data_IF_518056926723
#
_entry.id   IF_518056926723
#
_cell.length_a   1.000
_cell.length_b   1.000
_cell.length_c   1.000
_cell.angle_alpha   90.00
_cell.angle_beta   90.00
_cell.angle_gamma   90.00
#
_symmetry.space_group_name_H-M   'P 1'
#
loop_
_entity.id
_entity.type
_entity.pdbx_description
1 polymer ?
#
# COMPACT_ATOMS: atom_id res chain seq x y z
N UNK A 1 79.96 -38.66 11.11
CA UNK A 1 79.09 -38.88 11.50
C UNK A 1 77.88 -37.26 11.37
N UNK A 2 76.87 -38.09 9.91
CA UNK A 2 75.92 -36.99 10.45
C UNK A 2 75.24 -37.74 10.63
N UNK A 3 73.50 -38.05 11.23
CA UNK A 3 72.40 -39.07 11.26
C UNK A 3 71.76 -38.66 10.33
N UNK A 4 71.36 -39.02 9.51
CA UNK A 4 69.89 -39.17 8.86
C UNK A 4 68.78 -39.63 9.36
N UNK A 5 68.51 -38.78 10.11
CA UNK A 5 67.07 -38.83 10.83
C UNK A 5 65.85 -39.28 10.16
N UNK A 6 66.04 -40.26 9.25
CA UNK A 6 64.62 -40.86 8.63
C UNK A 6 63.67 -41.03 9.86
N UNK A 7 62.98 -40.47 10.16
CA UNK A 7 61.46 -40.85 10.89
C UNK A 7 60.60 -41.18 9.92
N UNK A 8 60.32 -42.56 9.69
CA UNK A 8 59.25 -42.69 8.62
C UNK A 8 58.00 -42.49 9.08
N UNK A 9 57.03 -42.10 8.87
CA UNK A 9 55.73 -41.31 9.25
C UNK A 9 54.82 -42.77 9.45
N UNK A 10 55.07 -42.85 10.81
CA UNK A 10 54.34 -44.30 10.83
C UNK A 10 52.86 -44.02 11.03
N UNK A 11 51.82 -43.78 10.52
CA UNK A 11 50.89 -43.48 10.36
C UNK A 11 49.93 -44.82 10.08
N UNK A 12 49.47 -46.01 11.11
CA UNK A 12 48.49 -46.89 10.33
C UNK A 12 46.85 -46.42 10.32
N UNK A 13 46.94 -44.72 10.11
CA UNK A 13 45.38 -43.90 9.53
C UNK A 13 45.03 -44.03 8.46
N UNK A 14 45.37 -44.41 7.81
CA UNK A 14 45.41 -44.76 5.99
C UNK A 14 43.91 -45.66 5.77
N UNK A 15 43.78 -46.40 6.59
CA UNK A 15 42.22 -47.51 6.30
C UNK A 15 40.97 -46.76 6.92
N UNK A 16 41.29 -46.06 8.22
CA UNK A 16 40.04 -45.26 8.52
C UNK A 16 39.51 -44.19 7.91
N UNK A 17 40.86 -43.69 7.52
CA UNK A 17 40.60 -42.20 6.88
C UNK A 17 40.46 -42.14 5.15
N UNK A 18 41.09 -43.16 4.72
CA UNK A 18 40.03 -42.77 3.36
C UNK A 18 38.82 -43.82 3.46
N UNK A 19 38.15 -44.74 4.58
CA UNK A 19 37.22 -45.14 4.76
C UNK A 19 35.73 -43.97 4.93
N UNK A 20 36.50 -42.92 5.92
CA UNK A 20 35.67 -41.83 6.02
C UNK A 20 35.46 -41.15 5.06
N UNK A 21 36.58 -40.31 4.09
CA UNK A 21 36.51 -40.18 2.72
C UNK A 21 35.50 -40.60 1.73
N UNK A 22 35.66 -41.96 1.67
CA UNK A 22 34.77 -42.64 0.58
C UNK A 22 33.11 -42.16 1.25
N UNK A 23 32.91 -42.46 2.75
CA UNK A 23 31.53 -42.50 3.32
C UNK A 23 30.87 -41.53 2.91
N UNK A 24 31.97 -39.96 3.45
CA UNK A 24 31.72 -38.62 3.34
C UNK A 24 31.73 -38.38 1.65
N UNK A 25 32.11 -38.72 0.62
CA UNK A 25 31.77 -38.40 -0.45
C UNK A 25 30.78 -39.21 -1.53
N UNK A 26 30.10 -40.36 -0.91
CA UNK A 26 29.05 -40.96 -1.38
C UNK A 26 27.56 -40.23 -1.29
N UNK A 27 28.12 -39.17 0.56
CA UNK A 27 26.78 -38.89 1.17
C UNK A 27 26.30 -37.09 0.28
N UNK A 28 27.80 -36.67 -0.08
CA UNK A 28 27.86 -35.68 -0.34
C UNK A 28 27.45 -35.52 -2.35
N UNK A 29 27.79 -36.88 -3.09
CA UNK A 29 27.26 -36.67 -4.32
C UNK A 29 26.09 -36.94 -4.28
N UNK A 30 24.87 -38.19 -3.11
CA UNK A 30 23.82 -38.49 -3.25
C UNK A 30 23.08 -36.63 -2.82
N UNK A 31 23.52 -35.88 -2.13
CA UNK A 31 22.90 -34.68 -1.75
C UNK A 31 22.94 -34.07 -3.62
N UNK A 32 24.20 -33.91 -3.69
CA UNK A 32 24.09 -32.81 -4.88
C UNK A 32 23.47 -33.50 -6.01
N UNK A 33 23.01 -34.82 -6.35
CA UNK A 33 22.51 -35.15 -7.34
C UNK A 33 20.87 -35.07 -6.35
N UNK A 34 20.47 -35.25 -5.64
CA UNK A 34 19.08 -35.18 -5.06
C UNK A 34 18.36 -33.47 -4.96
N UNK A 35 19.28 -32.31 -4.76
CA UNK A 35 19.03 -31.48 -4.65
C UNK A 35 18.48 -31.18 -5.95
N UNK A 36 18.77 -30.64 -7.24
CA UNK A 36 18.50 -30.53 -8.19
C UNK A 36 17.35 -31.10 -9.03
N UNK A 37 16.69 -32.22 -8.57
CA UNK A 37 15.51 -32.89 -8.22
C UNK A 37 14.73 -32.13 -8.07
N UNK A 38 14.63 -32.13 -6.25
CA UNK A 38 14.15 -31.00 -5.61
C UNK A 38 13.53 -29.78 -6.08
N UNK A 39 14.51 -28.96 -7.07
CA UNK A 39 14.75 -27.67 -7.53
C UNK A 39 13.62 -27.48 -8.39
N UNK A 40 13.83 -28.86 -9.48
CA UNK A 40 13.07 -29.24 -10.74
C UNK A 40 11.42 -29.58 -10.53
N UNK A 41 11.70 -29.99 -9.02
CA UNK A 41 10.40 -30.17 -8.97
C UNK A 41 9.35 -29.03 -8.17
N UNK A 42 10.02 -27.81 -7.55
CA UNK A 42 9.52 -26.94 -6.91
C UNK A 42 9.52 -25.78 -7.81
N UNK A 43 10.50 -25.96 -9.46
CA UNK A 43 9.81 -25.09 -10.25
C UNK A 43 8.87 -25.23 -11.35
N UNK A 44 8.56 -26.69 -11.45
CA UNK A 44 7.42 -27.14 -12.21
C UNK A 44 6.13 -26.89 -11.23
N UNK A 45 6.01 -26.85 -10.21
CA UNK A 45 5.10 -26.71 -8.99
C UNK A 45 4.36 -24.76 -9.18
N UNK A 46 5.80 -24.39 -8.67
CA UNK A 46 5.50 -22.54 -8.79
C UNK A 46 5.26 -22.20 -10.01
N UNK A 47 4.30 -21.43 -10.06
CA UNK A 47 3.86 -20.34 -11.29
C UNK A 47 4.68 -19.17 -11.30
N UNK A 48 5.74 -18.66 -10.13
CA UNK A 48 5.78 -17.65 -9.83
C UNK A 48 7.16 -17.02 -9.89
N UNK A 49 8.29 -17.75 -10.99
CA UNK A 49 9.68 -17.72 -11.16
C UNK A 49 10.09 -17.30 -12.35
N UNK A 50 9.90 -15.27 -13.09
CA UNK A 50 10.70 -15.09 -13.95
C UNK A 50 11.93 -15.93 -14.61
N UNK A 51 12.59 -16.20 -13.57
CA UNK A 51 14.29 -16.28 -13.99
C UNK A 51 14.72 -17.95 -14.19
N UNK A 52 13.66 -18.90 -14.80
CA UNK A 52 13.98 -20.23 -14.68
C UNK A 52 15.28 -21.04 -15.15
N UNK A 53 15.76 -19.75 -15.87
CA UNK A 53 17.24 -20.50 -16.34
C UNK A 53 18.49 -19.76 -15.39
N UNK A 54 18.12 -19.00 -14.56
CA UNK A 54 19.07 -19.27 -13.10
C UNK A 54 18.88 -20.44 -12.63
N UNK A 55 17.88 -20.76 -12.57
CA UNK A 55 17.31 -22.40 -11.49
C UNK A 55 18.30 -23.60 -12.10
N UNK A 56 18.21 -23.46 -13.83
CA UNK A 56 19.08 -24.57 -14.53
C UNK A 56 20.31 -24.23 -14.50
N UNK A 57 21.09 -22.94 -14.24
CA UNK A 57 22.09 -22.90 -14.19
C UNK A 57 22.86 -23.46 -13.08
N UNK A 58 22.12 -23.13 -11.86
CA UNK A 58 22.40 -23.41 -9.98
C UNK A 58 22.24 -24.64 -10.37
N UNK A 59 21.48 -25.42 -10.83
CA UNK A 59 21.15 -26.66 -10.63
C UNK A 59 22.57 -27.66 -11.76
N UNK A 60 22.86 -26.79 -12.69
CA UNK A 60 24.24 -27.85 -13.61
C UNK A 60 25.50 -26.91 -12.29
N UNK A 61 25.58 -26.41 -12.00
CA UNK A 61 26.52 -26.06 -11.04
C UNK A 61 26.16 -27.42 -9.99
N UNK A 62 25.30 -27.14 -9.23
CA UNK A 62 25.66 -28.35 -8.24
C UNK A 62 25.68 -29.89 -8.49
N UNK A 63 25.12 -29.58 -9.98
CA UNK A 63 25.26 -31.33 -10.22
C UNK A 63 26.93 -31.37 -11.09
N UNK A 64 27.23 -30.63 -11.63
CA UNK A 64 29.30 -31.09 -11.82
C UNK A 64 29.93 -30.55 -10.47
N UNK A 65 29.60 -30.24 -9.43
CA UNK A 65 30.05 -30.98 -8.18
C UNK A 65 29.85 -31.97 -7.24
N UNK A 66 28.68 -32.51 -7.80
CA UNK A 66 28.53 -33.73 -7.64
C UNK A 66 29.15 -34.90 -8.11
N UNK A 67 29.74 -34.50 -9.54
CA UNK A 67 30.35 -35.33 -10.21
C UNK A 67 31.71 -35.60 -10.25
N UNK A 68 32.47 -34.41 -9.63
CA UNK A 68 33.99 -34.14 -8.60
C UNK A 68 33.61 -35.35 -7.84
N UNK A 69 32.82 -35.36 -6.77
CA UNK A 69 32.80 -36.42 -5.76
C UNK A 69 32.58 -37.93 -5.99
N UNK A 70 31.42 -38.08 -7.48
CA UNK A 70 32.01 -39.06 -7.49
C UNK A 70 32.86 -39.71 -8.58
N UNK A 71 33.59 -38.93 -8.96
CA UNK A 71 35.03 -39.19 -10.11
C UNK A 71 35.86 -39.65 -8.88
N UNK A 72 36.40 -38.78 -7.61
CA UNK A 72 36.76 -38.92 -6.41
C UNK A 72 36.64 -40.41 -5.66
N UNK A 73 34.90 -40.91 -5.58
CA UNK A 73 35.15 -42.14 -5.16
C UNK A 73 35.89 -42.72 -6.06
N UNK A 74 35.60 -42.95 -7.25
CA UNK A 74 36.07 -44.02 -8.28
C UNK A 74 37.61 -43.93 -8.48
N UNK A 75 38.12 -42.69 -8.15
CA UNK A 75 39.88 -42.85 -7.86
C UNK A 75 40.38 -44.31 -7.10
N UNK A 76 39.83 -44.12 -5.98
CA UNK A 76 39.88 -45.31 -5.06
C UNK A 76 40.32 -46.65 -5.62
N UNK A 77 40.38 -46.77 -6.92
CA UNK A 77 40.71 -48.11 -7.48
C UNK A 77 41.68 -47.66 -8.67
N UNK A 78 42.49 -48.19 -9.38
CA UNK A 78 43.77 -48.15 -9.25
C UNK A 78 43.70 -47.01 -10.37
N UNK A 79 44.53 -46.27 -10.46
CA UNK A 79 44.88 -44.71 -10.94
C UNK A 79 45.23 -44.79 -12.53
N UNK A 80 44.06 -44.94 -13.24
CA UNK A 80 44.86 -44.72 -14.83
C UNK A 80 45.06 -42.81 -15.00
N UNK A 81 45.27 -42.92 -15.79
CA UNK A 81 45.66 -41.25 -16.37
C UNK A 81 44.46 -40.68 -16.80
N UNK A 82 43.39 -41.39 -17.58
CA UNK A 82 42.17 -41.15 -17.78
C UNK A 82 40.98 -40.46 -16.79
N UNK A 83 41.08 -40.87 -15.22
CA UNK A 83 40.75 -40.27 -14.37
C UNK A 83 41.15 -39.21 -13.92
N UNK A 84 42.03 -39.39 -13.93
CA UNK A 84 43.20 -37.67 -13.69
C UNK A 84 42.58 -36.53 -14.89
N UNK A 85 42.50 -36.97 -15.68
CA UNK A 85 42.00 -36.38 -17.45
C UNK A 85 40.48 -35.76 -17.10
N UNK A 86 39.70 -36.97 -16.78
CA UNK A 86 38.21 -36.51 -16.18
C UNK A 86 38.25 -35.61 -15.38
N UNK A 87 38.94 -35.72 -14.16
CA UNK A 87 38.90 -34.86 -12.84
C UNK A 87 38.98 -33.74 -13.24
N UNK A 88 40.03 -33.42 -14.15
CA UNK A 88 40.27 -32.01 -14.34
C UNK A 88 39.56 -31.09 -15.52
N UNK A 89 39.07 -31.84 -16.37
CA UNK A 89 38.12 -31.22 -16.90
C UNK A 89 36.85 -31.28 -16.28
N UNK A 90 36.52 -32.20 -15.65
CA UNK A 90 35.16 -31.68 -14.67
C UNK A 90 35.30 -30.64 -13.51
N UNK A 91 36.42 -30.07 -13.21
CA UNK A 91 37.15 -29.10 -12.10
C UNK A 91 37.20 -27.76 -12.94
N UNK A 92 37.36 -27.73 -14.51
CA UNK A 92 37.42 -26.55 -15.39
C UNK A 92 35.95 -26.09 -15.95
N UNK A 93 35.05 -27.18 -16.07
CA UNK A 93 33.68 -27.19 -16.30
C UNK A 93 33.09 -26.57 -15.27
N UNK A 94 33.21 -26.92 -13.51
CA UNK A 94 32.36 -26.65 -12.52
C UNK A 94 33.11 -25.09 -12.70
N UNK A 95 33.87 -24.78 -12.77
CA UNK A 95 34.60 -23.48 -12.43
C UNK A 95 34.18 -22.29 -13.07
N UNK A 96 34.10 -22.77 -14.22
CA UNK A 96 33.48 -21.85 -15.73
C UNK A 96 32.09 -21.86 -14.99
N UNK A 97 30.91 -22.70 -15.23
CA UNK A 97 30.13 -22.94 -14.83
C UNK A 97 29.43 -21.77 -13.27
N UNK A 98 30.29 -22.34 -12.33
CA UNK A 98 30.41 -21.38 -11.28
C UNK A 98 30.61 -19.74 -11.27
N UNK A 99 31.41 -19.34 -12.30
CA UNK A 99 31.80 -17.98 -12.37
C UNK A 99 30.64 -17.13 -13.17
N UNK A 100 30.15 -17.89 -13.98
CA UNK A 100 29.27 -17.48 -14.99
C UNK A 100 27.81 -17.07 -13.93
N UNK A 101 27.61 -18.42 -12.99
CA UNK A 101 26.35 -17.68 -12.28
C UNK A 101 26.28 -16.53 -11.45
N UNK A 102 27.58 -16.77 -10.48
CA UNK A 102 27.81 -15.68 -10.06
C UNK A 102 27.61 -14.27 -10.34
N UNK A 103 27.95 -14.27 -11.72
CA UNK A 103 27.79 -13.12 -12.65
C UNK A 103 26.50 -12.37 -13.07
N UNK A 104 25.78 -13.76 -13.37
CA UNK A 104 24.30 -14.16 -13.46
C UNK A 104 23.58 -13.25 -12.28
N UNK A 105 23.89 -13.53 -11.02
CA UNK A 105 23.37 -13.14 -9.50
C UNK A 105 23.71 -11.75 -9.58
N UNK A 106 24.60 -11.17 -9.84
CA UNK A 106 24.97 -9.52 -9.50
C UNK A 106 23.97 -9.20 -10.82
N UNK A 107 23.15 -9.65 -11.47
CA UNK A 107 22.30 -8.55 -12.49
C UNK A 107 21.24 -9.22 -12.30
N UNK A 108 20.43 -10.20 -11.31
CA UNK A 108 19.67 -10.35 -10.95
C UNK A 108 18.67 -9.87 -9.79
N UNK A 109 19.79 -9.98 -9.22
CA UNK A 109 19.23 -9.03 -7.42
C UNK A 109 18.88 -7.45 -7.68
N UNK A 110 19.63 -6.66 -8.27
CA UNK A 110 18.75 -5.27 -8.20
C UNK A 110 17.33 -5.73 -8.88
N UNK A 111 16.94 -6.56 -9.94
CA UNK A 111 15.46 -6.86 -10.29
C UNK A 111 15.07 -7.34 -9.45
N UNK A 112 14.91 -8.05 -8.57
CA UNK A 112 14.38 -8.81 -7.67
C UNK A 112 13.84 -8.19 -6.51
N UNK A 113 14.92 -7.06 -5.72
CA UNK A 113 14.33 -6.27 -4.96
C UNK A 113 13.94 -4.89 -5.17
N UNK A 114 13.92 -4.48 -6.59
CA UNK A 114 13.19 -3.66 -7.63
C UNK A 114 11.32 -4.23 -7.41
N UNK A 115 11.07 -5.52 -7.51
CA UNK A 115 9.64 -5.45 -7.68
C UNK A 115 9.46 -5.39 -6.51
N UNK A 116 9.95 -6.12 -5.19
CA UNK A 116 9.77 -6.01 -3.62
C UNK A 116 9.56 -4.18 -3.45
N UNK A 117 10.30 -3.96 -3.98
CA UNK A 117 9.79 -2.44 -3.86
C UNK A 117 8.96 -1.45 -3.99
N UNK A 118 8.13 -2.16 -5.35
CA UNK A 118 7.33 -1.51 -6.24
C UNK A 118 5.86 -2.00 -5.61
N UNK A 119 6.43 -3.31 -5.12
CA UNK A 119 5.05 -3.88 -4.21
C UNK A 119 4.56 -3.10 -2.63
N UNK A 120 5.88 -2.63 -2.20
CA UNK A 120 5.04 -1.82 -0.98
C UNK A 120 4.87 -0.93 -1.25
N UNK A 121 5.03 -0.26 -2.53
CA UNK A 121 4.81 1.26 -2.57
C UNK A 121 3.29 1.30 -3.32
N UNK A 122 3.12 0.07 -3.63
CA UNK A 122 1.46 0.04 -4.45
C UNK A 122 1.06 -0.43 -3.23
N UNK A 123 1.06 -0.96 -1.87
CA UNK A 123 0.16 -1.18 -0.83
C UNK A 123 0.22 0.17 -0.29
N UNK A 124 1.52 1.08 0.16
CA UNK A 124 1.35 2.11 0.88
C UNK A 124 0.06 2.88 -0.08
N UNK A 125 0.46 3.25 -1.26
CA UNK A 125 -0.83 4.05 -1.74
C UNK A 125 -1.77 3.32 -1.62
N UNK A 126 -2.19 1.98 -1.85
CA UNK A 126 -3.86 1.76 -1.62
C UNK A 126 -4.11 1.71 -0.30
N UNK A 127 -3.55 1.66 1.10
CA UNK A 127 -3.59 2.27 2.36
C UNK A 127 -4.07 3.70 2.35
N UNK A 128 -3.30 4.31 1.94
CA UNK A 128 -3.68 6.00 1.90
C UNK A 128 -4.71 6.19 1.04
N UNK A 129 -5.45 5.70 0.03
CA UNK A 129 -6.42 6.00 -0.77
C UNK A 129 -7.81 5.75 0.09
N UNK A 130 -7.28 4.29 0.59
CA UNK A 130 -8.67 3.74 1.96
C UNK A 130 -8.89 4.68 3.16
N UNK A 131 -7.61 5.08 3.61
CA UNK A 131 -8.17 6.25 4.28
C UNK A 131 -8.60 7.50 3.81
N UNK A 132 -7.92 7.95 2.35
CA UNK A 132 -9.36 8.97 2.22
C UNK A 132 -10.65 8.56 1.75
N UNK A 133 -10.49 7.64 1.22
CA UNK A 133 -11.97 7.08 1.33
C UNK A 133 -12.85 7.12 2.20
N UNK A 134 -12.70 6.73 3.20
CA UNK A 134 -13.15 6.58 4.97
C UNK A 134 -13.16 7.62 5.35
N UNK A 135 -12.71 8.56 5.25
CA UNK A 135 -12.50 10.35 5.45
C UNK A 135 -14.07 10.83 4.30
N UNK A 136 -13.94 10.83 3.13
CA UNK A 136 -14.67 11.08 2.41
C UNK A 136 -16.49 10.45 2.83
N UNK A 137 -16.23 9.18 3.17
CA UNK A 137 -17.29 8.29 3.86
C UNK A 137 -18.25 9.42 5.00
N UNK A 138 -16.91 9.30 5.66
CA UNK A 138 -17.54 9.89 7.06
C UNK A 138 -17.93 11.14 7.13
N UNK A 139 -17.76 12.15 6.33
CA UNK A 139 -18.44 12.89 5.68
C UNK A 139 -19.61 13.29 5.01
N UNK A 140 -20.10 11.79 4.13
CA UNK A 140 -21.27 11.94 3.41
C UNK A 140 -22.02 11.39 4.50
N UNK A 141 -21.74 10.81 5.51
CA UNK A 141 -22.73 10.00 6.45
C UNK A 141 -23.07 11.21 7.22
N UNK A 142 -22.20 12.20 7.76
CA UNK A 142 -22.59 13.95 8.28
C UNK A 142 -23.81 13.97 7.72
N UNK A 143 -23.26 14.12 6.25
CA UNK A 143 -24.56 15.27 5.70
C UNK A 143 -25.91 14.14 5.31
N UNK A 144 -25.56 12.87 5.81
CA UNK A 144 -26.76 11.93 4.79
C UNK A 144 -27.80 12.14 6.63
N UNK A 145 -27.39 12.30 7.47
CA UNK A 145 -27.88 12.53 9.24
C UNK A 145 -28.46 13.72 9.22
N UNK A 146 -27.87 14.29 8.69
CA UNK A 146 -28.85 15.84 8.89
C UNK A 146 -30.12 15.53 7.65
N UNK A 147 -29.86 15.16 6.63
CA UNK A 147 -31.39 14.70 5.57
C UNK A 147 -32.24 13.56 6.32
N UNK A 148 -31.82 12.20 7.11
CA UNK A 148 -32.62 11.74 8.09
C UNK A 148 -33.80 12.59 8.74
N UNK A 149 -32.84 13.75 9.83
CA UNK A 149 -33.56 14.34 10.58
C UNK A 149 -34.47 15.22 9.86
N UNK A 150 -34.47 15.51 8.69
CA UNK A 150 -35.30 15.89 7.82
C UNK A 150 -36.48 15.15 7.54
N UNK A 151 -36.02 14.44 7.27
CA UNK A 151 -37.65 13.22 6.52
C UNK A 151 -38.32 13.23 8.09
N UNK A 152 -37.78 12.80 9.61
CA UNK A 152 -38.32 12.68 10.86
C UNK A 152 -39.34 14.10 11.07
N UNK A 153 -39.25 14.66 10.56
CA UNK A 153 -40.06 16.39 10.63
C UNK A 153 -40.95 16.45 9.92
N UNK A 154 -40.92 15.15 8.85
CA UNK A 154 -42.01 15.24 7.42
C UNK A 154 -43.39 14.61 7.81
N UNK A 155 -42.99 13.29 9.09
CA UNK A 155 -44.01 12.72 9.23
C UNK A 155 -45.32 13.35 10.54
N UNK A 156 -45.26 14.16 10.91
CA UNK A 156 -45.52 14.91 12.27
C UNK A 156 -45.45 16.51 11.74
N UNK A 157 -46.79 17.06 12.09
CA UNK A 157 -47.26 18.46 11.78
C UNK A 157 -47.10 19.46 9.92
N UNK A 158 -48.15 19.27 9.61
CA UNK A 158 -48.17 19.76 8.81
C UNK A 158 -48.60 21.37 8.56
N UNK A 159 -49.10 21.70 9.94
CA UNK A 159 -49.68 22.84 10.79
C UNK A 159 -48.48 23.80 11.62
N UNK A 160 -47.51 23.69 11.79
CA UNK A 160 -46.44 24.09 13.36
C UNK A 160 -45.54 24.80 12.39
N UNK A 161 -45.29 25.85 11.59
CA UNK A 161 -44.61 26.61 10.98
C UNK A 161 -42.89 27.11 12.29
N UNK A 162 -42.75 26.02 12.92
CA UNK A 162 -41.95 26.33 14.07
C UNK A 162 -40.99 25.31 14.40
N UNK A 163 -41.45 23.82 14.38
CA UNK A 163 -40.26 23.02 15.13
C UNK A 163 -38.74 22.55 14.09
N UNK A 164 -38.80 22.84 13.46
CA UNK A 164 -37.65 23.05 12.32
C UNK A 164 -36.76 24.45 12.89
N UNK A 165 -37.25 25.34 13.39
CA UNK A 165 -36.63 26.03 14.06
C UNK A 165 -36.14 26.14 15.73
N UNK A 166 -37.01 25.58 16.33
CA UNK A 166 -36.46 24.77 17.67
C UNK A 166 -35.98 23.80 17.68
N UNK A 167 -35.35 23.19 16.59
CA UNK A 167 -33.66 21.81 17.01
C UNK A 167 -32.79 22.60 16.42
N UNK A 168 -32.44 23.75 15.53
CA UNK A 168 -31.65 24.27 15.89
C UNK A 168 -30.87 25.34 16.58
N UNK A 169 -32.01 25.89 17.66
CA UNK A 169 -31.78 26.66 18.39
C UNK A 169 -31.00 25.90 19.38
N UNK A 170 -32.23 24.79 20.05
CA UNK A 170 -31.32 23.80 20.84
C UNK A 170 -30.08 23.00 20.81
N UNK A 171 -29.32 22.67 19.48
CA UNK A 171 -27.91 21.93 19.67
C UNK A 171 -26.96 23.26 19.26
N UNK A 172 -26.06 22.99 19.84
CA UNK A 172 -24.61 23.97 19.45
C UNK A 172 -23.93 23.64 17.87
N UNK A 173 -24.71 24.16 16.56
CA UNK A 173 -24.41 24.15 15.48
C UNK A 173 -23.83 25.46 15.67
N UNK A 174 -22.56 25.26 14.70
CA UNK A 174 -21.73 26.90 14.29
C UNK A 174 -22.15 27.03 12.88
N UNK A 175 -22.56 26.17 12.28
CA UNK A 175 -23.33 26.21 10.25
C UNK A 175 -24.21 25.51 10.31
N UNK A 176 -25.43 26.44 9.07
CA UNK A 176 -26.54 25.70 9.09
C UNK A 176 -26.38 26.06 7.47
N UNK A 177 -26.55 24.48 6.49
CA UNK A 177 -27.12 24.85 5.24
C UNK A 177 -28.76 25.29 5.16
N UNK A 178 -28.85 25.95 4.95
CA UNK A 178 -30.42 26.87 4.60
C UNK A 178 -31.10 26.43 2.67
N UNK A 179 -31.67 25.15 2.48
CA UNK A 179 -32.34 25.57 1.42
C UNK A 179 -33.12 26.42 1.39
N UNK A 180 -33.20 27.27 0.12
CA UNK A 180 -34.03 28.32 -0.30
C UNK A 180 -35.20 27.53 -1.52
N UNK A 181 -34.93 26.93 -1.80
CA UNK A 181 -36.10 26.04 -2.71
C UNK A 181 -37.21 24.82 -1.78
N UNK A 182 -37.85 25.43 -0.94
CA UNK A 182 -38.28 24.59 0.00
C UNK A 182 -39.82 24.55 -0.08
N UNK A 183 -40.81 23.58 -0.16
CA UNK A 183 -41.75 23.70 -0.25
C UNK A 183 -43.05 23.67 1.44
N UNK A 184 -43.27 25.06 0.85
CA UNK A 184 -44.21 25.58 2.42
C UNK A 184 -43.63 26.67 2.94
N UNK A 185 -42.52 26.96 2.97
CA UNK A 185 -41.96 28.10 3.33
C UNK A 185 -40.67 28.19 2.49
N UNK A 186 -40.47 29.86 2.09
CA UNK A 186 -39.06 30.53 2.25
C UNK A 186 -37.97 30.42 3.17
N UNK A 187 -37.02 29.48 2.25
CA UNK A 187 -35.59 29.68 3.22
C UNK A 187 -34.98 30.84 3.91
N UNK A 188 -35.56 32.07 3.09
CA UNK A 188 -35.77 33.21 3.12
C UNK A 188 -36.33 34.09 4.91
N UNK A 189 -37.29 33.41 4.94
CA UNK A 189 -38.20 33.83 6.20
C UNK A 189 -37.52 32.58 7.51
N UNK A 190 -37.22 31.82 7.01
CA UNK A 190 -36.86 30.88 8.09
C UNK A 190 -35.39 31.48 8.82
N UNK A 191 -34.38 32.07 7.91
CA UNK A 191 -33.59 32.44 8.09
C UNK A 191 -33.36 34.06 9.15
N UNK A 192 -34.66 34.51 8.48
CA UNK A 192 -35.12 35.86 9.80
C UNK A 192 -35.35 35.43 10.46
N UNK A 193 -36.37 34.67 10.96
CA UNK A 193 -36.87 33.82 12.00
C UNK A 193 -35.79 33.58 13.00
N UNK A 194 -34.39 32.98 12.76
CA UNK A 194 -33.64 32.02 13.36
C UNK A 194 -32.98 33.69 13.88
N UNK A 195 -32.57 34.33 12.97
CA UNK A 195 -31.79 35.79 13.86
C UNK A 195 -32.72 36.87 14.95
N UNK A 196 -33.96 36.39 14.38
CA UNK A 196 -35.10 37.11 15.82
C UNK A 196 -35.39 36.44 17.06
N UNK A 197 -34.93 35.40 16.86
CA UNK A 197 -34.70 34.56 18.03
C UNK A 197 -33.63 34.07 18.74
N UNK A 198 -32.56 33.99 17.66
CA UNK A 198 -31.13 33.72 18.67
C UNK A 198 -30.66 35.01 19.22
N UNK A 199 -30.75 34.84 20.62
CA UNK A 199 -29.61 35.81 21.70
C UNK A 199 -28.39 36.32 21.12
N UNK A 200 -27.72 37.42 21.64
CA UNK A 200 -26.81 38.27 21.35
C UNK A 200 -25.60 36.93 21.55
N UNK A 201 -25.71 36.03 22.53
CA UNK A 201 -24.53 35.29 22.86
C UNK A 201 -24.55 34.32 21.59
N UNK A 202 -24.85 33.89 20.36
CA UNK A 202 -25.22 32.86 19.40
C UNK A 202 -24.54 34.04 18.23
N UNK A 203 -24.27 34.60 18.17
CA UNK A 203 -23.60 35.57 17.35
C UNK A 203 -22.70 34.58 15.99
N UNK A 204 -22.55 33.76 16.33
CA UNK A 204 -21.39 32.48 15.46
C UNK A 204 -22.38 32.14 14.44
N UNK A 205 -23.43 32.14 14.75
CA UNK A 205 -24.20 31.29 14.04
C UNK A 205 -24.02 31.32 12.45
N UNK A 206 -23.23 30.68 11.78
CA UNK A 206 -23.14 30.90 10.21
C UNK A 206 -24.24 30.01 9.48
N UNK A 207 -25.27 31.17 8.41
CA UNK A 207 -26.35 30.57 7.81
C UNK A 207 -25.70 30.06 6.55
N UNK A 208 -25.63 29.25 5.41
CA UNK A 208 -25.18 28.95 4.04
C UNK A 208 -26.54 29.17 3.50
N UNK A 209 -26.84 29.44 2.46
CA UNK A 209 -27.66 29.44 1.67
C UNK A 209 -27.80 27.90 0.35
N UNK A 210 -28.41 27.55 0.35
CA UNK A 210 -28.35 26.18 -0.70
C UNK A 210 -29.47 26.44 -2.16
N UNK A 211 -29.27 26.85 -3.27
CA UNK A 211 -29.91 27.26 -4.41
C UNK A 211 -29.75 26.65 -5.70
N UNK A 212 -30.56 26.06 -6.69
CA UNK A 212 -30.07 25.82 -7.84
C UNK A 212 -30.04 26.99 -8.83
N UNK A 213 -29.99 28.51 -8.12
CA UNK A 213 -29.44 29.43 -9.05
C UNK A 213 -28.57 30.51 -8.32
N UNK A 214 -27.55 31.20 -8.73
CA UNK A 214 -27.11 31.82 -8.21
C UNK A 214 -27.25 33.36 -9.23
N UNK A 215 -28.09 34.21 -8.69
CA UNK A 215 -27.82 35.57 -9.10
C UNK A 215 -28.14 36.61 -8.43
N UNK A 216 -27.93 37.77 -8.92
CA UNK A 216 -27.51 39.30 -8.35
C UNK A 216 -28.77 39.43 -6.99
N UNK A 217 -30.18 38.50 -7.85
CA UNK A 217 -31.16 38.68 -6.73
C UNK A 217 -30.95 38.17 -5.39
N UNK A 218 -30.56 36.42 -5.82
CA UNK A 218 -30.22 35.53 -4.69
C UNK A 218 -29.59 36.12 -3.84
N UNK A 219 -28.44 36.73 -4.04
CA UNK A 219 -27.77 36.98 -3.42
C UNK A 219 -27.45 38.45 -2.24
N UNK A 220 -28.23 39.38 -3.09
CA UNK A 220 -28.79 40.29 -2.43
C UNK A 220 -29.82 40.11 -1.26
N UNK A 221 -30.73 38.90 -1.50
CA UNK A 221 -31.67 38.53 -0.61
C UNK A 221 -31.03 38.05 0.50
N UNK A 222 -30.32 36.74 0.43
CA UNK A 222 -29.67 35.90 1.21
C UNK A 222 -29.00 37.31 1.99
N UNK A 223 -27.96 37.77 1.83
CA UNK A 223 -27.32 39.07 2.45
C UNK A 223 -28.09 39.84 3.32
N UNK A 224 -29.63 40.21 3.11
CA UNK A 224 -30.34 41.13 3.91
C UNK A 224 -31.02 40.41 4.96
N UNK A 225 -31.10 38.69 5.00
CA UNK A 225 -31.40 37.60 5.72
C UNK A 225 -30.47 37.51 6.84
N UNK A 226 -28.87 38.19 6.56
CA UNK A 226 -28.00 37.87 7.12
C UNK A 226 -27.48 36.41 7.01
N UNK A 227 -27.23 35.74 5.77
CA UNK A 227 -26.84 34.51 5.60
C UNK A 227 -25.45 34.87 5.31
N UNK A 228 -24.44 34.04 5.07
CA UNK A 228 -23.20 34.46 5.04
C UNK A 228 -22.55 33.66 3.96
N UNK A 229 -22.88 32.50 3.56
CA UNK A 229 -22.95 31.85 2.20
C UNK A 229 -24.05 31.56 1.12
N UNK A 230 -23.31 31.23 -0.28
CA UNK A 230 -24.76 30.81 -0.77
C UNK A 230 -23.74 29.60 -1.78
N UNK A 231 -24.46 28.45 -2.06
CA UNK A 231 -24.11 27.12 -2.05
C UNK A 231 -24.61 26.77 -3.42
N UNK A 232 -24.34 26.73 -4.68
CA UNK A 232 -24.93 26.03 -6.00
C UNK A 232 -25.34 24.80 -5.92
N UNK A 233 -26.63 23.92 -6.30
CA UNK A 233 -26.59 22.74 -6.09
C UNK A 233 -26.74 22.64 -7.90
N UNK A 234 -26.08 20.99 -8.04
CA UNK A 234 -25.61 20.08 -7.32
C UNK A 234 -24.14 20.66 -6.53
N UNK A 235 -23.88 20.36 -5.15
CA UNK A 235 -22.69 20.15 -4.08
C UNK A 235 -22.11 19.66 -4.76
N UNK A 236 -20.77 19.80 -4.74
CA UNK A 236 -19.49 19.27 -5.13
C UNK A 236 -18.47 19.20 -3.39
N UNK A 237 -18.26 18.32 -3.13
CA UNK A 237 -16.95 18.42 -2.16
C UNK A 237 -16.32 19.47 -1.72
N UNK A 238 -15.50 19.95 -3.06
CA UNK A 238 -14.80 21.02 -3.07
C UNK A 238 -15.42 22.40 -2.96
N UNK A 239 -16.34 22.89 -3.90
CA UNK A 239 -17.07 23.45 -3.68
C UNK A 239 -16.97 23.92 -1.85
N UNK A 240 -17.88 23.05 -1.51
CA UNK A 240 -18.37 22.87 -0.27
C UNK A 240 -16.92 22.89 1.11
N UNK A 241 -16.01 22.76 1.07
CA UNK A 241 -14.57 22.40 1.22
C UNK A 241 -14.52 24.48 1.24
N UNK A 242 -14.24 24.55 0.18
CA UNK A 242 -13.96 26.41 0.05
C UNK A 242 -15.12 27.17 1.03
N UNK A 243 -16.16 26.68 0.29
CA UNK A 243 -17.25 27.78 1.27
C UNK A 243 -16.73 27.83 2.98
N UNK A 244 -17.28 26.29 3.67
CA UNK A 244 -16.19 25.97 4.67
C UNK A 244 -15.23 26.69 5.74
N UNK A 245 -14.05 26.45 4.60
CA UNK A 245 -13.04 26.93 4.78
C UNK A 245 -12.57 28.38 5.19
N UNK A 246 -13.54 29.27 4.14
CA UNK A 246 -13.05 30.72 4.10
C UNK A 246 -14.33 31.17 5.39
N UNK A 247 -15.39 30.60 5.31
CA UNK A 247 -15.94 30.79 6.73
C UNK A 247 -15.70 30.88 8.20
N UNK A 248 -14.98 29.68 8.10
CA UNK A 248 -13.95 29.23 9.61
C UNK A 248 -12.89 29.96 9.52
N UNK A 249 -12.17 30.41 8.48
CA UNK A 249 -11.21 31.57 8.72
C UNK A 249 -12.11 32.81 9.38
N UNK A 250 -12.89 33.43 8.77
CA UNK A 250 -13.56 34.42 8.87
C UNK A 250 -14.15 34.81 10.11
N UNK A 251 -13.83 33.96 11.06
CA UNK A 251 -14.60 33.59 12.42
C UNK A 251 -14.43 34.79 13.56
N UNK A 252 -12.99 36.01 13.09
CA UNK A 252 -12.99 37.07 13.83
C UNK A 252 -12.78 38.31 12.80
N UNK A 253 -13.92 39.31 12.79
CA UNK A 253 -14.20 40.90 13.05
C UNK A 253 -14.16 41.34 10.81
N UNK A 254 -14.63 42.23 11.15
CA UNK A 254 -15.71 43.24 9.62
C UNK A 254 -14.56 42.80 8.26
N UNK A 255 -15.49 43.13 7.36
CA UNK A 255 -15.12 43.77 6.43
C UNK A 255 -14.96 42.79 5.03
N UNK A 256 -15.53 42.57 3.87
CA UNK A 256 -14.98 42.37 2.55
C UNK A 256 -15.56 41.20 2.04
N UNK A 257 -16.47 41.13 1.21
CA UNK A 257 -17.32 40.08 0.37
C UNK A 257 -16.76 40.14 -0.87
N UNK A 258 -15.91 38.42 -1.58
CA UNK A 258 -15.68 38.28 -2.93
C UNK A 258 -15.99 37.31 -2.80
N UNK A 259 -17.05 36.81 -4.54
CA UNK A 259 -17.43 35.96 -4.95
C UNK A 259 -16.77 35.30 -5.64
N UNK A 260 -16.82 33.70 -5.52
CA UNK A 260 -16.27 32.53 -5.66
C UNK A 260 -17.11 32.29 -6.72
N UNK A 261 -16.51 32.96 -8.17
CA UNK A 261 -17.13 32.07 -9.70
C UNK A 261 -15.75 31.77 -10.41
N UNK A 262 -15.82 30.55 -10.35
CA UNK A 262 -15.12 29.99 -11.51
C UNK A 262 -13.62 29.79 -11.13
#
# INVERSE_FOLDING_TARGET
MESCNCIPPQWPADEILMKYQFISDCFIALAYFSIPLQLIYFVKKSAIFPYRWVLVQFGAFIVLCGLTHLINLWTFNPYSRTVAVVMTIAKVLTAVVSCATALMLVRIIPDLLDVKTRELVFKNKVAELDVQKKKQASMIESFQMVKDSRSEINHQDRNSSGIGLGLAICKRYKVVFMDLGMPGTCGYEIARRIHERIPKRHEWLLIVALTGNIDKATKDNCLRVGMRGVLLKPISQEKLRCVLSKLLERGSLCESWKIIKE
#
